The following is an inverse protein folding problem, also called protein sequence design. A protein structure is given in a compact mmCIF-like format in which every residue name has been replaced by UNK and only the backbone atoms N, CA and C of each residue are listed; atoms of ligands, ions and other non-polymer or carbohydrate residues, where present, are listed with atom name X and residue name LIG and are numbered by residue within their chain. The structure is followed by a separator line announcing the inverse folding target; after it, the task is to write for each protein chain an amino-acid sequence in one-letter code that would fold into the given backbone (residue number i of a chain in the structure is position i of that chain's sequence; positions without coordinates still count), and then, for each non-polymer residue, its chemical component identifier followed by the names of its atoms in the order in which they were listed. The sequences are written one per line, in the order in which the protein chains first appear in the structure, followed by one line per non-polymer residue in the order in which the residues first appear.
data_IF_142472960882
#
_entry.id   IF_142472960882
#
_cell.length_a   1.000
_cell.length_b   1.000
_cell.length_c   1.000
_cell.angle_alpha   90.00
_cell.angle_beta   90.00
_cell.angle_gamma   90.00
#
_symmetry.space_group_name_H-M   'P 1'
#
loop_
_entity.id
_entity.type
_entity.pdbx_description
1 polymer ?
#
# COMPACT_ATOMS: atom_id res chain seq x y z
N UNK A 1 42.26 -8.27 3.31
CA UNK A 1 42.74 -7.29 3.78
C UNK A 1 42.42 -5.70 3.22
N UNK A 2 42.69 -4.86 3.40
CA UNK A 2 42.09 -3.16 3.36
C UNK A 2 43.37 -3.08 2.42
N UNK A 3 44.58 -3.29 2.65
CA UNK A 3 45.37 -3.02 1.40
C UNK A 3 45.65 -3.91 0.31
N UNK A 4 44.75 -4.62 0.14
CA UNK A 4 44.57 -5.89 -0.97
C UNK A 4 43.14 -6.20 -1.59
N UNK A 5 42.42 -4.63 -1.55
CA UNK A 5 41.32 -4.13 -1.70
C UNK A 5 41.33 -3.34 -2.91
N UNK A 6 40.42 -3.45 -4.11
CA UNK A 6 40.32 -2.70 -5.09
C UNK A 6 39.55 -1.53 -4.67
N UNK A 7 40.09 -0.27 -4.20
CA UNK A 7 38.68 0.58 -3.97
C UNK A 7 38.08 1.75 -4.99
N UNK A 8 37.29 1.91 -4.81
CA UNK A 8 36.63 3.28 -6.18
C UNK A 8 36.27 4.62 -4.93
N UNK A 9 37.02 5.56 -5.58
CA UNK A 9 36.85 6.46 -4.69
C UNK A 9 35.46 7.04 -5.21
N UNK A 10 34.25 7.46 -4.33
CA UNK A 10 33.34 8.15 -4.68
C UNK A 10 33.16 9.40 -4.84
N UNK A 11 32.61 10.23 -5.01
CA UNK A 11 31.86 12.06 -5.06
C UNK A 11 30.78 12.01 -4.64
N UNK A 12 30.39 11.75 -3.67
CA UNK A 12 28.95 12.22 -3.18
C UNK A 12 28.28 13.66 -3.24
N UNK A 13 28.10 13.99 -4.60
CA UNK A 13 27.16 15.43 -4.83
C UNK A 13 25.94 15.79 -4.41
N UNK A 14 25.73 16.67 -3.83
CA UNK A 14 23.81 17.18 -3.67
C UNK A 14 23.43 17.06 -4.50
N UNK A 15 21.92 16.96 -4.51
CA UNK A 15 21.10 16.78 -3.62
C UNK A 15 21.13 14.82 -2.27
N UNK A 16 21.49 14.58 -3.39
CA UNK A 16 21.32 12.32 -3.17
C UNK A 16 22.59 12.12 -2.44
N UNK A 17 23.57 12.45 -2.47
CA UNK A 17 24.60 12.09 -1.54
C UNK A 17 24.93 10.85 -1.73
N UNK A 18 24.95 10.21 -3.23
CA UNK A 18 25.19 8.40 -3.32
C UNK A 18 26.12 7.89 -2.69
N UNK A 19 26.47 6.81 -2.22
CA UNK A 19 27.35 6.40 -1.79
C UNK A 19 27.85 4.87 -2.90
N UNK A 20 26.97 4.97 -4.04
CA UNK A 20 27.12 3.46 -4.81
C UNK A 20 27.72 4.56 -6.48
N UNK A 21 28.61 4.08 -6.79
CA UNK A 21 28.86 4.39 -8.33
C UNK A 21 27.81 4.30 -9.40
N UNK A 22 28.23 5.68 -9.40
CA UNK A 22 27.14 6.31 -10.49
C UNK A 22 27.51 7.02 -11.97
N UNK A 23 26.82 7.16 -12.52
CA UNK A 23 27.34 7.64 -14.37
C UNK A 23 26.75 8.97 -14.03
N UNK A 24 26.70 10.07 -14.12
CA UNK A 24 26.63 11.15 -14.12
C UNK A 24 26.40 12.11 -15.49
N UNK A 25 26.86 11.39 -16.78
CA UNK A 25 27.17 12.02 -17.96
C UNK A 25 26.36 12.78 -18.47
N UNK A 26 25.21 12.36 -18.27
CA UNK A 26 24.31 12.64 -19.05
C UNK A 26 22.87 13.40 -17.90
N UNK A 27 23.42 13.76 -16.80
CA UNK A 27 22.47 14.70 -15.72
C UNK A 27 22.33 15.80 -16.46
N UNK A 28 22.80 16.63 -16.66
CA UNK A 28 23.08 17.81 -17.38
C UNK A 28 21.79 17.83 -18.45
N UNK A 29 21.75 16.96 -19.52
CA UNK A 29 20.59 16.83 -20.20
C UNK A 29 19.34 16.40 -19.78
N UNK A 30 19.25 15.50 -19.11
CA UNK A 30 17.78 15.05 -18.19
C UNK A 30 17.42 16.23 -17.40
N UNK A 31 18.17 17.29 -17.17
CA UNK A 31 17.92 18.14 -15.93
C UNK A 31 17.28 18.94 -16.91
N UNK A 32 17.12 18.91 -18.07
CA UNK A 32 16.27 19.98 -19.21
C UNK A 32 15.29 19.44 -19.59
N UNK A 33 14.68 18.26 -19.12
CA UNK A 33 13.33 17.93 -19.65
C UNK A 33 12.36 17.81 -17.94
N UNK A 34 11.44 18.11 -18.52
CA UNK A 34 10.04 18.23 -17.29
C UNK A 34 10.36 17.02 -15.95
N UNK A 35 10.01 17.52 -15.23
CA UNK A 35 9.79 16.72 -13.49
C UNK A 35 8.43 16.40 -14.02
N UNK A 36 8.23 14.89 -13.60
CA UNK A 36 7.06 14.41 -12.85
C UNK A 36 6.27 14.69 -12.82
N UNK A 37 6.51 15.36 -12.04
CA UNK A 37 6.25 16.34 -10.65
C UNK A 37 5.52 17.86 -11.71
N UNK A 38 5.81 17.98 -12.45
CA UNK A 38 5.26 18.93 -12.96
C UNK A 38 4.56 19.04 -14.02
N UNK A 39 4.16 17.86 -14.56
CA UNK A 39 3.33 17.39 -15.64
C UNK A 39 2.34 17.19 -14.91
N UNK A 40 2.11 16.17 -13.66
CA UNK A 40 0.89 15.68 -13.36
C UNK A 40 1.07 16.31 -12.03
N UNK A 41 -0.62 17.76 -11.88
CA UNK A 41 -0.95 18.01 -10.88
C UNK A 41 -1.58 17.43 -9.39
N UNK A 42 -1.73 15.74 -9.94
CA UNK A 42 -1.66 15.61 -9.07
C UNK A 42 -1.61 14.02 -9.13
N UNK A 43 -0.72 13.40 -7.86
CA UNK A 43 -0.01 12.36 -7.78
C UNK A 43 0.25 11.73 -6.34
N UNK A 44 -0.22 10.19 -6.10
CA UNK A 44 -0.05 9.76 -5.22
C UNK A 44 0.92 8.45 -5.35
N UNK A 45 1.56 7.68 -4.52
CA UNK A 45 1.53 6.63 -4.21
C UNK A 45 0.28 6.07 -4.33
N UNK A 46 0.73 4.39 -4.31
CA UNK A 46 -0.30 3.33 -4.18
C UNK A 46 -0.58 3.12 -2.91
N UNK A 47 -2.16 2.29 -2.71
CA UNK A 47 -3.38 2.54 -1.83
C UNK A 47 -1.69 1.25 -0.47
N UNK A 48 -2.18 1.18 0.78
CA UNK A 48 -1.43 0.56 2.09
C UNK A 48 -2.52 0.54 2.61
N UNK A 49 -2.76 -1.31 2.60
CA UNK A 49 -3.96 -1.56 3.41
C UNK A 49 -3.36 -1.88 5.06
N UNK A 50 -2.12 -2.30 5.16
CA UNK A 50 -1.76 -2.65 6.40
C UNK A 50 -2.40 -4.03 7.25
N UNK A 51 -3.34 -4.37 6.00
CA UNK A 51 -3.68 -6.10 6.80
C UNK A 51 -4.06 -7.01 5.07
N UNK A 52 -3.33 -7.40 3.80
CA UNK A 52 -4.12 -7.58 3.07
C UNK A 52 -4.42 -8.87 3.22
N UNK A 53 -3.70 -9.77 3.84
CA UNK A 53 -4.57 -11.15 3.85
C UNK A 53 -6.09 -11.09 4.85
N UNK A 54 -6.29 -9.68 5.29
CA UNK A 54 -7.71 -9.96 5.56
C UNK A 54 -8.74 -9.16 4.52
N UNK A 55 -8.21 -7.97 3.51
CA UNK A 55 -9.26 -6.91 3.14
C UNK A 55 -8.82 -7.29 1.34
N UNK A 56 -7.35 -8.10 0.59
CA UNK A 56 -7.36 -8.65 -0.27
C UNK A 56 -7.41 -10.06 -0.81
N UNK A 57 -8.03 -10.76 -1.76
CA UNK A 57 -8.24 -12.13 -1.88
C UNK A 57 -8.07 -12.42 -3.52
N UNK A 58 -7.93 -13.52 -4.05
CA UNK A 58 -7.97 -13.91 -5.66
C UNK A 58 -8.88 -13.72 -5.84
N UNK A 59 -10.22 -14.49 -5.52
CA UNK A 59 -11.48 -14.28 -5.50
C UNK A 59 -12.20 -13.40 -4.74
N UNK A 60 -13.24 -12.61 -5.20
CA UNK A 60 -14.15 -11.64 -4.49
C UNK A 60 -14.94 -12.63 -3.55
N UNK A 61 -14.98 -13.98 -3.55
CA UNK A 61 -15.77 -14.61 -2.48
C UNK A 61 -14.83 -14.89 -1.30
N UNK A 62 -13.37 -14.99 -1.63
CA UNK A 62 -12.65 -14.82 -0.24
C UNK A 62 -12.72 -13.76 0.37
N UNK A 63 -12.81 -12.69 0.11
CA UNK A 63 -12.85 -11.24 0.81
C UNK A 63 -13.91 -11.07 1.40
N UNK A 64 -15.08 -11.79 0.35
CA UNK A 64 -16.40 -11.46 1.04
C UNK A 64 -16.48 -12.76 2.97
N UNK A 65 -16.16 -13.11 2.50
CA UNK A 65 -15.72 -14.50 3.43
C UNK A 65 -15.85 -13.98 4.78
N UNK A 66 -14.51 -13.24 4.26
CA UNK A 66 -13.42 -12.96 5.37
C UNK A 66 -14.15 -11.70 6.22
N UNK A 67 -14.79 -11.17 5.72
CA UNK A 67 -15.54 -9.88 5.77
C UNK A 67 -16.79 -10.01 6.75
N UNK A 68 -17.46 -11.00 6.26
CA UNK A 68 -18.77 -11.67 6.91
C UNK A 68 -18.31 -12.61 8.66
N UNK A 69 -17.02 -12.76 8.47
CA UNK A 69 -16.49 -13.48 9.39
C UNK A 69 -16.35 -12.61 10.36
N UNK A 70 -15.83 -11.10 9.70
CA UNK A 70 -15.10 -10.18 10.46
C UNK A 70 -16.38 -9.17 11.45
N UNK A 71 -17.42 -9.41 10.73
CA UNK A 71 -18.72 -8.37 10.88
C UNK A 71 -19.55 -9.44 11.74
N UNK A 72 -19.17 -10.83 11.69
CA UNK A 72 -20.06 -11.53 12.54
C UNK A 72 -20.16 -11.80 14.39
N UNK A 73 -20.71 -12.50 14.74
CA UNK A 73 -21.00 -12.52 16.31
C UNK A 73 -19.83 -13.34 17.21
N UNK A 74 -18.28 -13.37 16.33
CA UNK A 74 -17.96 -13.88 16.84
C UNK A 74 -17.09 -12.66 17.76
N UNK A 75 -16.01 -13.19 19.19
CA UNK A 75 -15.53 -12.60 20.09
C UNK A 75 -14.37 -12.01 19.39
N UNK A 76 -13.97 -10.49 19.77
CA UNK A 76 -12.62 -9.94 19.18
C UNK A 76 -11.32 -10.71 19.03
N UNK A 77 -11.09 -11.56 20.28
CA UNK A 77 -9.81 -12.26 20.16
C UNK A 77 -9.93 -13.32 19.02
N UNK A 78 -11.07 -13.93 19.44
CA UNK A 78 -11.06 -15.41 18.01
C UNK A 78 -10.86 -14.56 16.81
N UNK A 79 -12.00 -13.34 16.07
CA UNK A 79 -11.09 -12.71 14.97
C UNK A 79 -9.99 -12.12 15.15
N UNK A 80 -9.69 -11.70 15.87
CA UNK A 80 -7.75 -11.32 15.40
C UNK A 80 -6.78 -12.49 15.17
N UNK A 81 -7.13 -13.61 15.77
CA UNK A 81 -6.52 -14.78 15.62
C UNK A 81 -6.54 -15.45 14.23
N UNK A 82 -7.93 -15.51 13.88
CA UNK A 82 -8.29 -16.01 12.52
C UNK A 82 -8.22 -15.70 11.44
N UNK A 83 -7.88 -14.17 11.34
CA UNK A 83 -8.01 -13.15 10.60
C UNK A 83 -6.65 -12.50 10.24
N UNK A 84 -5.46 -12.97 11.35
CA UNK A 84 -4.33 -12.25 11.30
C UNK A 84 -4.20 -10.48 11.55
N UNK A 85 -5.22 -10.41 12.27
CA UNK A 85 -5.15 -8.79 12.37
C UNK A 85 -4.20 -8.52 14.20
N UNK A 86 -4.18 -6.99 13.82
CA UNK A 86 -3.41 -6.34 15.22
C UNK A 86 -4.01 -5.35 15.48
N UNK A 87 -3.75 -4.80 16.19
CA UNK A 87 -4.80 -3.26 16.44
C UNK A 87 -3.20 -2.75 15.95
N UNK A 88 -3.35 -1.60 15.94
CA UNK A 88 -2.28 -0.10 15.92
C UNK A 88 -2.74 1.39 16.37
N UNK A 89 -1.75 2.13 16.52
CA UNK A 89 -1.94 3.22 17.09
C UNK A 89 -3.64 4.22 16.57
N UNK A 90 -3.51 4.02 15.54
CA UNK A 90 -4.84 4.87 14.51
C UNK A 90 -6.12 3.47 14.27
N UNK A 91 -5.79 2.25 14.38
CA UNK A 91 -6.95 1.49 14.17
C UNK A 91 -7.08 0.15 15.40
N UNK A 92 -8.16 0.00 15.56
CA UNK A 92 -8.51 -0.81 16.75
C UNK A 92 -9.89 -1.54 16.07
N UNK A 93 -9.37 -2.79 16.32
CA UNK A 93 -10.20 -3.97 15.28
C UNK A 93 -11.97 -3.95 16.26
N UNK A 94 -12.21 -3.75 17.66
CA UNK A 94 -13.03 -3.35 17.93
C UNK A 94 -14.02 -2.80 17.33
N UNK A 95 -13.53 -1.53 17.67
CA UNK A 95 -14.45 -0.21 17.14
C UNK A 95 -14.40 -0.26 15.55
N UNK A 96 -13.25 -0.41 14.53
CA UNK A 96 -13.76 -0.79 13.81
C UNK A 96 -14.81 -1.99 12.91
N UNK A 97 -14.80 -2.74 13.52
CA UNK A 97 -15.91 -3.94 13.67
C UNK A 97 -17.14 -3.54 13.58
N UNK A 98 -17.38 -2.48 14.93
CA UNK A 98 -18.49 -1.86 15.28
C UNK A 98 -19.16 -0.86 13.92
N UNK A 99 -18.04 -0.14 13.61
CA UNK A 99 -18.17 1.05 12.45
C UNK A 99 -19.03 0.51 11.43
N UNK A 100 -17.92 -0.80 10.65
CA UNK A 100 -18.07 -1.99 9.87
C UNK A 100 -19.95 -2.51 9.68
N UNK A 101 -20.20 -3.09 10.05
CA UNK A 101 -21.47 -4.01 10.57
C UNK A 101 -22.41 -3.73 10.45
N UNK A 102 -22.63 -2.00 10.69
CA UNK A 102 -23.79 -1.16 10.02
C UNK A 102 -23.57 -0.65 8.52
N UNK A 103 -22.29 -0.89 7.73
CA UNK A 103 -22.11 -0.33 6.45
C UNK A 103 -22.23 -1.33 5.29
N UNK A 104 -23.06 -1.07 4.62
CA UNK A 104 -22.86 -1.89 3.59
C UNK A 104 -21.60 -1.13 2.51
N UNK A 105 -20.79 -2.90 2.57
CA UNK A 105 -19.62 -2.92 1.45
C UNK A 105 -19.96 -3.77 0.43
N UNK A 106 -21.11 -4.47 -0.21
CA UNK A 106 -20.58 -4.93 -1.36
C UNK A 106 -21.05 -3.97 -2.44
N UNK A 107 -20.61 -3.02 -2.62
CA UNK A 107 -20.38 -1.69 -3.68
C UNK A 107 -18.79 -1.24 -3.74
N UNK A 108 -18.03 -1.56 -2.58
CA UNK A 108 -16.63 -1.45 -2.69
C UNK A 108 -15.66 -2.63 -2.82
N UNK A 109 -16.16 -3.65 -3.41
CA UNK A 109 -15.48 -4.55 -3.92
C UNK A 109 -14.54 -4.40 -5.29
N UNK A 110 -13.50 -4.16 -5.74
CA UNK A 110 -13.03 -3.83 -6.74
C UNK A 110 -11.88 -4.71 -7.29
N UNK A 111 -11.55 -4.97 -8.21
CA UNK A 111 -10.58 -5.66 -8.96
C UNK A 111 -9.35 -4.56 -8.88
N UNK A 112 -7.82 -5.18 -8.53
CA UNK A 112 -6.78 -4.03 -8.60
C UNK A 112 -5.10 -4.62 -8.72
N UNK A 113 -4.73 -4.47 -9.56
CA UNK A 113 -3.11 -4.63 -10.08
C UNK A 113 -2.53 -4.83 -8.28
N UNK A 114 -2.34 -5.88 -7.52
CA UNK A 114 -1.72 -5.78 -6.62
C UNK A 114 -0.21 -5.87 -6.67
N UNK A 115 0.60 -6.60 -7.82
CA UNK A 115 1.84 -6.84 -7.99
C UNK A 115 1.39 -6.65 -9.99
N UNK A 116 2.76 -6.62 -10.20
CA UNK A 116 2.88 -6.34 -11.63
C UNK A 116 2.48 -7.81 -11.84
N UNK A 117 1.17 -7.70 -13.05
CA UNK A 117 0.44 -8.66 -14.03
C UNK A 117 -0.10 -10.08 -12.80
N UNK A 118 -0.24 -9.35 -11.59
CA UNK A 118 -0.91 -10.02 -10.35
C UNK A 118 -2.65 -9.19 -10.34
N UNK A 119 -3.62 -9.78 -10.81
CA UNK A 119 -4.70 -8.81 -10.67
C UNK A 119 -5.58 -9.65 -8.98
N UNK A 120 -6.11 -8.84 -8.31
CA UNK A 120 -6.99 -9.42 -7.16
C UNK A 120 -7.60 -8.72 -6.62
N UNK A 121 -8.79 -9.25 -5.87
CA UNK A 121 -10.36 -8.22 -5.42
C UNK A 121 -9.54 -7.85 -4.22
N UNK A 122 -9.99 -6.67 -3.73
CA UNK A 122 -10.02 -5.69 -2.63
C UNK A 122 -11.30 -5.22 -1.70
N UNK A 123 -11.63 -5.56 -0.52
CA UNK A 123 -12.47 -4.81 0.12
C UNK A 123 -12.42 -3.42 0.53
N UNK A 124 -12.47 -2.35 -0.82
CA UNK A 124 -12.15 -0.95 -0.73
C UNK A 124 -12.99 -0.27 0.14
N UNK A 125 -13.35 -0.45 1.74
CA UNK A 125 -13.46 0.04 2.59
C UNK A 125 -12.73 1.09 3.41
N UNK A 126 -12.76 2.42 4.07
CA UNK A 126 -11.77 3.70 4.01
C UNK A 126 -11.70 2.94 5.42
N UNK A 127 -12.21 2.12 6.62
CA UNK A 127 -12.20 1.84 7.69
C UNK A 127 -11.49 0.57 8.02
N UNK A 128 -10.89 -0.13 6.85
CA UNK A 128 -10.73 -1.48 6.81
C UNK A 128 -8.83 -1.22 5.71
N UNK A 129 -8.88 -0.38 5.60
CA UNK A 129 -7.56 0.23 4.88
C UNK A 129 -6.98 1.56 5.33
N UNK A 130 -5.27 0.98 5.80
CA UNK A 130 -4.50 2.16 6.57
C UNK A 130 -4.54 3.49 5.74
N UNK A 131 -3.81 3.53 4.74
CA UNK A 131 -3.90 4.51 3.68
C UNK A 131 -4.94 4.30 2.36
N UNK A 132 -5.64 4.80 2.16
CA UNK A 132 -6.85 4.39 1.18
C UNK A 132 -6.22 5.26 -0.10
N UNK A 133 -5.81 6.74 0.16
CA UNK A 133 -5.64 7.72 -0.64
C UNK A 133 -7.12 8.08 -1.86
N UNK A 134 -7.99 7.70 -0.83
CA UNK A 134 -9.71 7.75 -1.54
C UNK A 134 -9.61 9.38 -2.17
N UNK A 135 -8.82 10.56 -1.84
CA UNK A 135 -8.93 12.00 -3.05
C UNK A 135 -8.35 11.60 -4.68
N UNK A 136 -7.48 10.57 -4.80
CA UNK A 136 -6.68 10.28 -5.59
C UNK A 136 -7.34 9.11 -6.31
N UNK A 137 -7.33 7.97 -5.75
CA UNK A 137 -8.12 6.23 -5.99
C UNK A 137 -9.97 7.02 -6.34
N UNK A 138 -10.14 7.42 -5.95
CA UNK A 138 -11.99 7.77 -6.51
C UNK A 138 -11.67 8.12 -7.90
N UNK A 139 -11.30 8.29 -8.82
CA UNK A 139 -10.89 8.77 -10.24
C UNK A 139 -10.46 6.89 -10.74
N UNK A 140 -10.04 6.23 -10.17
CA UNK A 140 -8.93 4.90 -10.53
C UNK A 140 -9.91 3.84 -10.01
N UNK A 141 -10.91 3.51 -9.14
CA UNK A 141 -11.73 2.61 -8.86
C UNK A 141 -13.30 2.22 -9.86
#
# INVERSE_FOLDING_TARGET
DVTSTEWLVLEPKEPQYFFVPKDFALQTEYDKFWKVTDIFTVWSSGIMTSRDPFVVGSTKEEVIQRLKLFTGSMPDEAIKKKLILKDTKTWGLSEVRQKVKNKDCEEKFYSYCYRPFDTRWICYEPLLIDRDRLPFMKNLL
#
